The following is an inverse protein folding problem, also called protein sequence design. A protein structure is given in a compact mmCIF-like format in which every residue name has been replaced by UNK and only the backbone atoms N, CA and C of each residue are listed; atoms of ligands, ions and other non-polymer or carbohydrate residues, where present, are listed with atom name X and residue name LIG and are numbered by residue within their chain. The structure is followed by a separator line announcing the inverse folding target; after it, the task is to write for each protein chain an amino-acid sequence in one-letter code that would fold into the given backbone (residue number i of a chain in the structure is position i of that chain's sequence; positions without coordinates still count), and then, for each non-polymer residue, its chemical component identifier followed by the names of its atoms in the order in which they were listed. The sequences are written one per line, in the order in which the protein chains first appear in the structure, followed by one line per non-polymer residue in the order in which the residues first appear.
data_IF_814722886230
#
_entry.id   IF_814722886230
#
_cell.length_a   1.000
_cell.length_b   1.000
_cell.length_c   1.000
_cell.angle_alpha   90.00
_cell.angle_beta   90.00
_cell.angle_gamma   90.00
#
_symmetry.space_group_name_H-M   'P 1'
#
loop_
_entity.id
_entity.type
_entity.pdbx_description
1 polymer ?
#
# COMPACT_ATOMS: atom_id res chain seq x y z
N UNK A 1 -42.83 6.39 -16.88
CA UNK A 1 -43.69 5.03 -16.46
C UNK A 1 -42.20 4.38 -15.19
N UNK A 2 -42.66 4.17 -14.24
CA UNK A 2 -42.34 3.69 -13.03
C UNK A 2 -42.17 2.32 -13.78
N UNK A 3 -41.07 1.22 -13.57
CA UNK A 3 -40.90 -0.03 -12.40
C UNK A 3 -39.87 0.05 -11.44
N UNK A 4 -39.80 0.08 -10.49
CA UNK A 4 -39.05 -0.74 -9.64
C UNK A 4 -39.21 -2.09 -9.55
N UNK A 5 -38.17 -2.46 -9.05
CA UNK A 5 -37.73 -3.94 -8.44
C UNK A 5 -36.58 -3.93 -7.38
N UNK A 6 -36.82 -3.78 -6.56
CA UNK A 6 -35.44 -4.53 -4.82
C UNK A 6 -36.85 -5.30 -4.03
N UNK A 7 -35.69 -6.16 -3.78
CA UNK A 7 -36.18 -7.65 -2.69
C UNK A 7 -35.47 -9.02 -3.12
N UNK A 8 -34.45 -9.31 -2.28
CA UNK A 8 -34.37 -10.68 -1.78
C UNK A 8 -34.11 -10.85 -0.36
N UNK A 9 -34.65 -11.88 0.20
CA UNK A 9 -34.90 -11.83 1.55
C UNK A 9 -33.70 -12.48 2.28
N UNK A 10 -33.63 -12.55 3.85
CA UNK A 10 -32.56 -12.92 4.98
C UNK A 10 -33.91 -13.89 5.18
N UNK A 11 -32.94 -15.59 5.52
CA UNK A 11 -33.87 -16.35 6.00
C UNK A 11 -32.94 -17.01 7.18
N UNK A 12 -33.17 -16.38 8.36
CA UNK A 12 -32.76 -16.92 10.04
C UNK A 12 -33.41 -18.55 10.36
N UNK A 13 -32.78 -19.73 10.83
CA UNK A 13 -33.16 -20.78 11.33
C UNK A 13 -32.37 -20.61 12.83
N UNK A 14 -33.28 -20.86 13.63
CA UNK A 14 -33.62 -20.94 14.80
C UNK A 14 -33.83 -22.23 15.40
N UNK A 15 -33.29 -23.41 15.70
CA UNK A 15 -34.13 -24.22 16.37
C UNK A 15 -33.37 -24.27 17.74
N UNK A 16 -34.29 -24.79 19.23
CA UNK A 16 -33.80 -24.48 20.41
C UNK A 16 -34.30 -26.06 20.81
N UNK A 17 -33.95 -27.41 21.67
CA UNK A 17 -34.66 -28.44 22.29
C UNK A 17 -33.83 -27.61 23.59
N UNK A 18 -35.20 -27.84 24.83
CA UNK A 18 -35.02 -28.40 26.01
C UNK A 18 -34.92 -29.71 26.18
N UNK A 19 -34.82 -29.78 27.62
CA UNK A 19 -35.10 -31.11 27.92
C UNK A 19 -34.19 -31.05 29.48
N UNK A 20 -34.71 -31.05 31.12
CA UNK A 20 -33.95 -30.84 32.20
C UNK A 20 -34.02 -32.53 32.19
N UNK A 21 -33.55 -32.93 33.69
CA UNK A 21 -33.78 -32.87 35.23
C UNK A 21 -32.51 -33.56 36.33
N UNK A 22 -32.34 -33.09 37.55
CA UNK A 22 -32.11 -33.76 38.67
C UNK A 22 -31.13 -34.35 38.89
N UNK A 23 -30.18 -34.35 39.97
CA UNK A 23 -29.87 -34.37 41.76
C UNK A 23 -28.64 -35.18 41.84
N UNK A 24 -27.61 -34.27 42.19
CA UNK A 24 -27.21 -34.93 43.56
C UNK A 24 -26.03 -33.93 44.28
N UNK A 25 -26.40 -34.01 45.76
CA UNK A 25 -24.61 -32.82 46.40
C UNK A 25 -24.54 -34.17 47.30
N UNK A 26 -23.69 -33.90 48.45
CA UNK A 26 -21.90 -33.50 47.70
C UNK A 26 -20.95 -34.54 48.74
N UNK A 27 -19.86 -35.02 47.97
CA UNK A 27 -18.63 -34.92 49.05
C UNK A 27 -17.04 -33.92 49.15
N UNK A 28 -17.39 -33.58 50.56
CA UNK A 28 -15.31 -33.31 51.27
C UNK A 28 -14.48 -33.63 50.74
N UNK A 29 -13.75 -33.19 50.36
CA UNK A 29 -12.51 -33.71 50.74
C UNK A 29 -11.43 -32.77 49.76
N UNK A 30 -11.05 -31.45 50.70
CA UNK A 30 -9.62 -31.24 50.38
C UNK A 30 -8.51 -32.08 50.86
N UNK A 31 -7.00 -31.92 49.53
CA UNK A 31 -6.43 -30.97 50.15
C UNK A 31 -5.50 -30.08 48.88
N UNK A 32 -4.50 -29.63 48.83
CA UNK A 32 -3.45 -28.85 48.83
C UNK A 32 -3.63 -28.20 47.36
N UNK A 33 -2.65 -26.92 47.42
CA UNK A 33 -2.07 -25.90 46.29
C UNK A 33 -1.05 -26.69 45.52
N UNK A 34 -1.77 -27.07 44.40
CA UNK A 34 -0.84 -27.37 43.44
C UNK A 34 -0.60 -26.11 42.54
N UNK A 35 0.77 -25.98 43.04
CA UNK A 35 1.65 -25.04 42.36
C UNK A 35 1.98 -25.63 40.83
N UNK A 36 0.76 -25.35 39.89
CA UNK A 36 1.58 -25.64 38.39
C UNK A 36 1.63 -24.19 38.11
N UNK A 37 3.13 -24.02 38.07
CA UNK A 37 3.37 -23.00 37.14
C UNK A 37 3.37 -23.46 36.21
N UNK A 38 2.26 -23.28 35.39
CA UNK A 38 2.41 -23.79 33.55
C UNK A 38 4.02 -22.83 33.60
N UNK A 39 5.05 -23.46 32.91
CA UNK A 39 6.13 -23.43 31.78
C UNK A 39 4.87 -22.62 30.65
N UNK A 40 5.27 -21.35 30.68
CA UNK A 40 4.99 -20.41 29.65
C UNK A 40 6.35 -21.12 28.80
N UNK A 41 5.68 -22.14 27.78
CA UNK A 41 7.18 -22.24 27.07
C UNK A 41 7.31 -21.15 25.67
N UNK A 42 8.76 -20.27 25.89
CA UNK A 42 8.70 -19.22 25.07
C UNK A 42 9.32 -19.94 23.65
N UNK A 43 8.53 -19.50 23.26
CA UNK A 43 8.32 -19.91 21.84
C UNK A 43 10.02 -19.36 21.32
N UNK A 44 10.68 -20.14 21.15
CA UNK A 44 12.11 -19.99 20.42
C UNK A 44 11.98 -18.83 19.56
N UNK A 45 12.08 -17.61 19.79
CA UNK A 45 11.84 -16.71 18.82
C UNK A 45 13.15 -16.61 18.36
N UNK A 46 12.79 -16.38 16.80
CA UNK A 46 14.24 -16.32 15.55
C UNK A 46 14.92 -14.92 15.50
N UNK A 47 15.94 -14.71 15.12
CA UNK A 47 16.62 -13.73 15.27
C UNK A 47 16.44 -13.08 14.22
N UNK A 48 15.98 -11.50 13.78
CA UNK A 48 15.82 -10.74 12.62
C UNK A 48 17.23 -10.60 12.47
N UNK A 49 17.90 -11.23 11.27
CA UNK A 49 19.35 -10.08 10.68
C UNK A 49 19.44 -9.78 9.96
N UNK A 50 20.13 -8.56 10.04
CA UNK A 50 20.11 -7.21 9.16
C UNK A 50 20.76 -6.74 8.67
N UNK A 51 21.42 -7.06 7.16
CA UNK A 51 22.39 -7.03 6.96
C UNK A 51 22.22 -5.49 5.72
N UNK A 52 23.00 -4.70 6.57
CA UNK A 52 22.99 -3.05 5.91
C UNK A 52 23.74 -2.64 4.79
N UNK A 53 24.79 -4.08 4.45
CA UNK A 53 25.57 -3.92 3.32
C UNK A 53 24.99 -4.13 2.05
N UNK A 54 24.46 -5.38 2.39
CA UNK A 54 23.50 -6.00 1.11
C UNK A 54 22.19 -5.27 0.94
N UNK A 55 22.16 -4.11 0.03
CA UNK A 55 21.15 -3.16 -0.81
C UNK A 55 20.50 -4.34 -1.85
N UNK A 56 18.94 -3.81 -1.68
CA UNK A 56 17.90 -4.31 -2.62
C UNK A 56 17.01 -3.50 -2.98
N UNK A 57 15.75 -3.07 -3.29
CA UNK A 57 15.27 -2.01 -4.20
C UNK A 57 15.27 -0.58 -3.67
N UNK A 58 15.58 0.36 -4.32
CA UNK A 58 15.35 2.01 -4.10
C UNK A 58 13.65 2.28 -3.85
N UNK A 59 13.79 2.76 -2.97
CA UNK A 59 12.11 3.14 -2.19
C UNK A 59 11.78 4.45 -2.51
N UNK A 60 10.31 4.16 -3.69
CA UNK A 60 9.86 5.35 -4.25
C UNK A 60 8.95 6.20 -3.42
N UNK A 61 8.42 5.55 -2.35
CA UNK A 61 7.52 5.77 -1.49
C UNK A 61 6.19 5.32 -1.22
N UNK A 62 5.35 5.84 -0.54
CA UNK A 62 3.71 5.89 -0.03
C UNK A 62 3.16 6.33 -0.65
N UNK A 63 1.93 6.08 -0.63
CA UNK A 63 0.81 6.84 -0.93
C UNK A 63 -0.33 6.26 -1.02
N UNK A 64 -1.25 7.11 -1.95
CA UNK A 64 -2.65 7.36 -2.03
C UNK A 64 -3.22 7.91 -3.21
N UNK A 65 -4.63 7.50 -3.82
CA UNK A 65 -5.14 8.18 -4.99
C UNK A 65 -5.97 9.28 -4.62
N UNK A 66 -6.10 10.33 -4.85
CA UNK A 66 -7.15 11.54 -5.01
C UNK A 66 -7.90 11.26 -6.26
N UNK A 67 -9.31 10.78 -6.66
CA UNK A 67 -9.89 11.14 -7.98
C UNK A 67 -11.55 11.87 -7.51
N UNK A 68 -11.15 13.05 -8.42
CA UNK A 68 -11.76 14.47 -8.61
C UNK A 68 -13.17 14.09 -9.30
N UNK A 69 -12.86 13.18 -9.97
CA UNK A 69 -14.04 13.14 -10.80
C UNK A 69 -14.67 12.39 -10.27
N UNK A 70 -14.54 11.46 -9.42
CA UNK A 70 -15.47 10.76 -8.88
C UNK A 70 -16.31 10.81 -7.32
N UNK A 71 -15.31 11.91 -6.62
CA UNK A 71 -15.45 12.35 -4.89
C UNK A 71 -15.04 13.63 -4.73
N UNK A 72 -15.23 14.42 -4.11
CA UNK A 72 -14.95 15.57 -3.57
C UNK A 72 -13.09 15.24 -3.45
N UNK A 73 -12.46 16.41 -3.86
CA UNK A 73 -11.54 16.83 -3.85
C UNK A 73 -10.75 16.81 -2.35
N UNK A 74 -9.84 16.57 -1.84
CA UNK A 74 -8.97 16.69 -0.71
C UNK A 74 -9.79 18.12 -0.13
N UNK A 75 -9.96 18.41 1.13
CA UNK A 75 -9.70 19.75 1.64
C UNK A 75 -8.33 20.27 2.51
N UNK A 76 -7.88 21.29 2.25
CA UNK A 76 -6.72 21.75 2.60
C UNK A 76 -6.10 21.13 3.96
N UNK A 77 -6.98 20.67 4.93
CA UNK A 77 -6.76 19.89 5.94
C UNK A 77 -6.25 18.41 5.74
N UNK A 78 -7.48 17.93 5.08
CA UNK A 78 -6.54 16.46 4.46
C UNK A 78 -5.54 16.26 3.57
N UNK A 79 -5.39 17.47 2.87
CA UNK A 79 -4.05 17.44 1.94
C UNK A 79 -2.75 17.54 3.26
N UNK A 80 -3.12 18.66 4.61
CA UNK A 80 -1.82 18.33 5.36
C UNK A 80 -1.50 16.97 5.99
N UNK A 81 -2.87 16.19 6.03
CA UNK A 81 -2.89 15.34 6.89
C UNK A 81 -2.76 13.92 5.87
N UNK A 82 -2.76 14.35 4.72
CA UNK A 82 -1.97 13.06 3.44
C UNK A 82 -0.50 13.00 3.29
N UNK A 83 0.00 14.76 3.34
CA UNK A 83 1.24 14.48 2.93
C UNK A 83 2.65 14.86 3.59
N UNK A 84 2.10 16.02 4.38
CA UNK A 84 3.28 16.18 5.97
C UNK A 84 3.64 14.90 6.34
N UNK A 85 5.29 15.07 6.77
CA UNK A 85 5.76 14.12 7.17
C UNK A 85 5.70 14.46 8.50
N UNK A 86 5.67 15.29 9.35
CA UNK A 86 6.03 15.76 10.78
C UNK A 86 4.23 16.06 11.26
N UNK A 87 3.01 16.63 10.76
CA UNK A 87 1.92 16.09 11.03
C UNK A 87 1.35 15.08 10.52
N UNK A 88 0.99 15.13 9.19
CA UNK A 88 0.42 14.00 8.75
C UNK A 88 1.07 12.71 8.21
N UNK A 89 0.29 12.08 7.81
CA UNK A 89 0.74 10.14 6.93
C UNK A 89 2.27 10.61 6.79
N UNK A 90 2.89 11.64 6.05
CA UNK A 90 3.55 11.93 4.90
C UNK A 90 3.79 11.48 3.70
N UNK A 91 2.73 10.71 2.94
CA UNK A 91 2.69 10.45 1.80
C UNK A 91 3.44 11.20 0.48
N UNK A 92 4.69 10.24 0.36
CA UNK A 92 5.04 10.48 -1.26
C UNK A 92 4.70 10.68 -2.15
N UNK A 93 3.92 9.66 -2.61
CA UNK A 93 3.58 9.85 -3.89
C UNK A 93 1.53 10.02 -3.66
N UNK A 94 1.43 10.79 -4.51
CA UNK A 94 -0.66 11.38 -5.14
C UNK A 94 -0.21 10.66 -6.71
N UNK A 95 -1.71 9.77 -6.32
CA UNK A 95 -2.21 9.27 -7.69
C UNK A 95 -3.49 10.20 -7.93
N UNK A 96 -3.48 10.13 -9.21
CA UNK A 96 -4.63 11.23 -10.00
C UNK A 96 -5.03 10.36 -10.95
N UNK A 97 -6.42 10.52 -11.39
CA UNK A 97 -7.11 10.46 -12.68
C UNK A 97 -6.47 11.43 -13.89
N UNK A 98 -6.28 10.50 -14.92
CA UNK A 98 -6.10 11.44 -16.29
C UNK A 98 -7.82 11.76 -16.78
N UNK A 99 -8.69 13.10 -16.48
CA UNK A 99 -10.08 13.09 -16.85
C UNK A 99 -10.10 13.38 -18.18
N UNK A 100 -11.27 12.87 -19.11
CA UNK A 100 -11.60 12.68 -20.36
C UNK A 100 -11.72 13.92 -21.17
N UNK A 101 -12.06 14.94 -20.64
CA UNK A 101 -12.49 16.35 -20.72
C UNK A 101 -11.55 17.51 -20.29
N UNK A 102 -10.87 18.09 -21.45
CA UNK A 102 -9.42 18.77 -20.94
C UNK A 102 -10.34 20.26 -19.70
N UNK A 103 -11.32 20.41 -20.17
CA UNK A 103 -11.93 21.30 -19.11
C UNK A 103 -12.05 21.30 -17.49
N UNK A 104 -11.73 19.81 -17.12
CA UNK A 104 -11.38 18.94 -15.74
C UNK A 104 -10.06 19.58 -15.54
N UNK A 105 -9.21 19.72 -16.09
CA UNK A 105 -7.66 19.25 -16.10
C UNK A 105 -7.24 20.26 -15.04
N UNK A 106 -7.58 21.63 -14.99
CA UNK A 106 -7.54 22.88 -14.10
C UNK A 106 -7.74 22.25 -12.23
N UNK A 107 -8.96 21.99 -12.74
CA UNK A 107 -9.52 21.45 -10.95
C UNK A 107 -9.08 20.39 -10.63
N UNK A 108 -7.58 19.60 -10.97
CA UNK A 108 -6.76 18.81 -10.35
C UNK A 108 -5.69 19.27 -9.18
N UNK A 109 -5.83 20.54 -10.00
CA UNK A 109 -3.83 21.04 -9.80
C UNK A 109 -4.06 21.65 -8.02
N UNK A 110 -4.99 21.68 -7.35
CA UNK A 110 -5.45 22.29 -5.54
C UNK A 110 -4.78 20.89 -4.81
N UNK A 111 -4.61 19.73 -5.27
CA UNK A 111 -4.39 18.78 -4.48
C UNK A 111 -2.64 18.42 -4.90
N UNK A 112 -2.76 18.71 -6.50
CA UNK A 112 -1.13 18.43 -6.92
C UNK A 112 -0.21 19.33 -6.42
N UNK A 113 -0.47 20.50 -6.48
CA UNK A 113 0.64 21.60 -5.86
C UNK A 113 0.55 21.36 -4.59
N UNK A 114 -0.14 20.85 -4.13
CA UNK A 114 0.09 20.84 -2.34
C UNK A 114 0.67 19.36 -1.86
N UNK A 115 0.73 18.12 -2.64
CA UNK A 115 0.89 16.89 -2.61
C UNK A 115 2.75 17.37 -3.18
N UNK A 116 3.09 18.08 -4.33
CA UNK A 116 4.49 18.75 -4.92
C UNK A 116 5.01 19.18 -3.59
N UNK A 117 4.31 20.12 -2.81
CA UNK A 117 5.38 21.24 -2.32
C UNK A 117 5.40 20.42 -0.98
N UNK A 118 4.73 19.17 -0.52
CA UNK A 118 5.71 18.00 0.77
C UNK A 118 6.65 17.16 -0.21
N UNK A 119 7.22 17.61 -1.42
CA UNK A 119 7.92 16.60 -2.07
C UNK A 119 7.17 15.33 -2.28
N UNK A 120 5.84 15.03 -2.70
CA UNK A 120 5.74 14.09 -3.03
C UNK A 120 5.53 13.64 -4.63
N UNK A 121 5.80 12.77 -5.42
CA UNK A 121 5.74 12.37 -6.66
C UNK A 121 4.28 12.46 -7.13
N UNK A 122 4.03 12.79 -8.36
CA UNK A 122 2.53 12.76 -8.53
C UNK A 122 2.67 11.82 -9.36
N UNK A 123 1.88 10.54 -9.94
CA UNK A 123 1.50 9.87 -10.96
C UNK A 123 0.20 9.82 -11.22
N UNK A 124 0.10 10.03 -12.55
CA UNK A 124 -1.22 10.44 -13.54
C UNK A 124 -1.49 9.09 -14.07
N UNK A 125 -3.19 8.52 -13.93
CA UNK A 125 -3.99 6.92 -14.92
C UNK A 125 -4.98 7.58 -15.60
N UNK A 126 -4.89 7.16 -16.66
CA UNK A 126 -6.09 7.61 -17.61
C UNK A 126 -6.73 6.06 -17.42
N UNK A 127 -8.23 5.82 -17.21
CA UNK A 127 -9.28 4.83 -17.09
C UNK A 127 -10.14 4.79 -18.32
N UNK A 128 -10.01 5.81 -18.97
CA UNK A 128 -10.95 6.62 -20.51
C UNK A 128 -9.85 6.87 -21.40
N UNK A 129 -9.62 6.97 -22.48
CA UNK A 129 -9.57 8.01 -23.40
C UNK A 129 -10.85 8.85 -23.64
N UNK A 130 -10.87 10.22 -24.58
CA UNK A 130 -12.12 10.64 -24.86
C UNK A 130 -12.75 10.13 -25.69
N UNK A 131 -14.24 10.24 -25.41
CA UNK A 131 -14.97 9.32 -26.31
C UNK A 131 -14.83 9.30 -28.07
N UNK A 132 -14.40 10.35 -28.51
CA UNK A 132 -14.66 10.22 -29.57
C UNK A 132 -13.20 9.86 -30.39
N UNK A 133 -12.62 9.03 -29.67
CA UNK A 133 -10.55 8.39 -29.57
C UNK A 133 -11.00 7.05 -29.31
N UNK A 134 -12.37 6.65 -28.96
CA UNK A 134 -12.72 5.19 -28.51
C UNK A 134 -14.02 4.67 -30.00
N UNK A 135 -13.69 3.34 -29.84
CA UNK A 135 -14.89 2.30 -30.48
C UNK A 135 -15.07 1.22 -29.32
N UNK A 136 -16.75 1.18 -28.66
CA UNK A 136 -16.84 0.64 -27.64
C UNK A 136 -15.57 0.95 -26.09
N UNK A 137 -15.26 -0.17 -25.98
CA UNK A 137 -14.10 0.09 -24.95
C UNK A 137 -12.51 0.16 -25.06
N UNK A 138 -12.48 0.09 -26.79
CA UNK A 138 -10.93 -0.28 -26.85
C UNK A 138 -10.82 1.29 -27.73
N UNK A 139 -9.61 2.10 -27.36
CA UNK A 139 -8.77 2.98 -27.98
C UNK A 139 -8.61 2.52 -29.29
N UNK A 140 -9.00 3.61 -30.45
CA UNK A 140 -8.67 3.23 -31.42
C UNK A 140 -6.80 3.56 -32.22
N UNK A 141 -6.99 2.88 -33.04
CA UNK A 141 -5.59 2.85 -33.21
C UNK A 141 -4.99 4.02 -34.25
N UNK A 142 -6.13 4.32 -35.03
CA UNK A 142 -6.09 6.06 -35.72
C UNK A 142 -5.90 6.81 -34.80
N UNK A 143 -6.58 7.26 -33.91
CA UNK A 143 -6.05 7.82 -32.50
C UNK A 143 -5.41 7.78 -31.55
N UNK A 144 -4.25 7.10 -31.48
CA UNK A 144 -3.20 6.65 -30.76
C UNK A 144 -2.13 8.13 -30.69
N UNK A 145 -2.06 8.97 -31.92
CA UNK A 145 -1.47 10.57 -31.27
C UNK A 145 -2.20 11.34 -31.18
N UNK A 146 -3.33 11.46 -30.80
CA UNK A 146 -4.90 12.61 -30.49
C UNK A 146 -4.25 11.80 -28.60
N UNK A 147 -4.65 10.66 -28.73
CA UNK A 147 -5.13 10.18 -27.42
C UNK A 147 -3.35 10.44 -26.53
N UNK A 148 -2.27 10.27 -26.96
CA UNK A 148 -0.99 10.85 -26.45
C UNK A 148 -0.91 12.14 -26.25
N UNK A 149 -1.72 13.60 -27.42
CA UNK A 149 -1.75 14.52 -27.48
C UNK A 149 -2.78 14.79 -25.98
N UNK A 150 -3.74 14.47 -25.83
CA UNK A 150 -4.03 14.05 -24.62
C UNK A 150 -3.72 14.14 -23.22
N UNK A 151 -3.22 13.15 -22.76
CA UNK A 151 -2.22 12.66 -21.97
C UNK A 151 -1.32 13.88 -21.45
N UNK A 152 -0.53 14.31 -22.85
CA UNK A 152 0.46 15.74 -22.76
C UNK A 152 -0.17 16.83 -22.03
N UNK A 153 -1.04 17.15 -22.72
CA UNK A 153 -2.19 18.48 -22.10
C UNK A 153 -2.63 18.55 -20.94
N UNK A 154 -3.04 17.00 -20.26
CA UNK A 154 -2.87 16.85 -18.75
C UNK A 154 -1.70 17.15 -18.43
N UNK A 155 -0.24 16.68 -18.67
CA UNK A 155 0.91 17.00 -17.51
C UNK A 155 0.43 18.57 -17.73
N UNK A 156 0.71 18.70 -19.42
CA UNK A 156 1.24 20.24 -19.01
C UNK A 156 0.39 21.37 -18.74
N UNK A 157 -1.32 20.91 -18.16
CA UNK A 157 -1.97 21.55 -17.88
C UNK A 157 -2.07 21.75 -15.98
N UNK A 158 -1.35 20.47 -15.94
CA UNK A 158 -1.49 20.35 -13.84
C UNK A 158 0.19 20.97 -13.81
N UNK A 159 0.96 21.56 -14.49
CA UNK A 159 2.27 21.23 -14.33
C UNK A 159 3.45 20.49 -14.11
N UNK A 160 2.72 19.20 -14.74
CA UNK A 160 4.41 18.14 -14.64
C UNK A 160 3.63 17.31 -14.02
N UNK A 161 3.64 15.86 -14.74
CA UNK A 161 3.69 14.63 -13.39
C UNK A 161 4.94 13.86 -13.47
N UNK A 162 5.07 13.18 -12.50
CA UNK A 162 6.55 12.04 -12.13
C UNK A 162 6.26 11.25 -13.25
N UNK A 163 5.44 10.69 -13.55
CA UNK A 163 5.10 9.49 -14.35
C UNK A 163 3.33 9.96 -15.10
N UNK A 164 3.26 9.14 -16.00
CA UNK A 164 1.91 8.89 -16.74
C UNK A 164 1.53 7.45 -17.01
N UNK A 165 0.26 6.86 -16.82
CA UNK A 165 0.00 5.67 -17.51
C UNK A 165 -0.93 5.91 -18.21
N UNK A 166 -0.86 5.38 -19.41
CA UNK A 166 -2.25 5.34 -20.59
C UNK A 166 -3.54 4.50 -20.31
N UNK A 167 -3.05 3.25 -19.15
CA UNK A 167 -3.99 2.26 -19.27
C UNK A 167 -4.02 2.46 -17.22
N UNK A 168 -5.43 2.50 -16.80
CA UNK A 168 -5.78 1.47 -15.70
C UNK A 168 -6.49 0.63 -16.05
N UNK A 169 -5.55 -0.76 -15.56
CA UNK A 169 -6.21 -1.85 -15.01
C UNK A 169 -6.80 -2.54 -16.39
N UNK A 170 -5.90 -2.67 -17.82
CA UNK A 170 -6.69 -3.26 -19.17
C UNK A 170 -7.08 -4.45 -19.32
N UNK A 171 -6.18 -5.41 -17.97
CA UNK A 171 -6.79 -6.78 -18.24
C UNK A 171 -8.15 -6.93 -17.05
N UNK A 172 -8.97 -5.84 -16.69
CA UNK A 172 -10.29 -5.80 -16.47
C UNK A 172 -11.00 -5.87 -17.09
N UNK A 173 -11.78 -7.10 -17.80
CA UNK A 173 -13.33 -6.52 -18.29
C UNK A 173 -14.65 -6.52 -17.85
N UNK A 174 -15.55 -5.77 -18.59
CA UNK A 174 -16.86 -5.56 -18.40
C UNK A 174 -17.36 -4.59 -17.29
N UNK A 175 -15.90 -3.62 -16.95
CA UNK A 175 -16.62 -2.44 -16.58
C UNK A 175 -16.75 -1.37 -17.12
N UNK A 176 -16.82 -1.04 -18.34
CA UNK A 176 -17.17 0.05 -19.12
C UNK A 176 -15.69 0.94 -18.91
N UNK A 177 -14.51 0.93 -18.53
CA UNK A 177 -13.19 1.27 -18.54
C UNK A 177 -12.64 0.90 -20.28
N UNK A 178 -11.47 1.35 -20.53
CA UNK A 178 -10.86 1.18 -21.39
C UNK A 178 -10.23 -0.47 -21.41
N UNK A 179 -10.18 -0.97 -22.28
CA UNK A 179 -10.11 -2.75 -22.33
C UNK A 179 -8.29 -2.47 -23.29
N UNK A 180 -7.78 -3.35 -22.80
CA UNK A 180 -6.72 -3.53 -23.77
C UNK A 180 -5.64 -4.96 -23.53
N UNK A 181 -5.43 -5.80 -24.72
CA UNK A 181 -4.21 -6.68 -24.39
C UNK A 181 -3.21 -6.14 -24.09
N UNK A 182 -2.11 -6.91 -23.33
CA UNK A 182 -0.95 -6.54 -22.76
C UNK A 182 -0.03 -5.97 -24.45
N UNK A 183 -0.31 -6.75 -25.57
CA UNK A 183 0.47 -6.19 -27.03
C UNK A 183 -0.47 -4.74 -27.12
N UNK A 184 -1.38 -4.87 -26.89
CA UNK A 184 -2.13 -3.10 -27.71
C UNK A 184 -1.59 -2.27 -26.54
N UNK A 185 -1.59 -2.15 -25.35
CA UNK A 185 -1.12 -1.71 -24.57
C UNK A 185 0.50 -1.19 -24.95
N UNK A 186 1.24 -2.36 -25.31
CA UNK A 186 2.58 -2.42 -25.61
C UNK A 186 3.00 -1.76 -27.02
N UNK A 187 1.91 -1.53 -28.18
CA UNK A 187 1.95 -1.17 -29.30
C UNK A 187 1.56 0.53 -29.11
N UNK A 188 0.62 0.78 -28.61
CA UNK A 188 0.71 2.34 -27.89
C UNK A 188 1.58 2.66 -27.26
N UNK A 189 2.24 2.12 -26.33
CA UNK A 189 3.89 2.93 -25.29
C UNK A 189 4.81 3.01 -26.84
N UNK A 190 4.84 1.98 -27.55
CA UNK A 190 5.92 1.78 -28.16
C UNK A 190 6.03 2.75 -29.42
N UNK A 191 4.14 3.36 -30.22
CA UNK A 191 4.04 4.34 -30.57
C UNK A 191 4.15 5.86 -30.48
N UNK A 192 4.18 5.78 -28.92
CA UNK A 192 3.27 7.17 -29.00
C UNK A 192 4.04 7.50 -27.50
N UNK A 193 4.39 6.33 -26.28
CA UNK A 193 5.16 6.33 -25.13
C UNK A 193 6.03 8.07 -24.73
N UNK A 194 7.06 8.51 -25.99
CA UNK A 194 7.65 9.49 -26.00
C UNK A 194 6.83 10.89 -25.72
N UNK A 195 5.38 10.88 -26.51
CA UNK A 195 4.54 11.87 -26.94
C UNK A 195 3.60 11.90 -26.26
N UNK A 196 3.70 11.81 -24.82
CA UNK A 196 2.56 11.73 -23.64
C UNK A 196 3.06 12.92 -22.71
N UNK A 197 4.26 13.22 -22.30
CA UNK A 197 5.04 14.60 -22.20
C UNK A 197 5.23 14.19 -21.02
N UNK A 198 5.16 12.94 -20.63
CA UNK A 198 5.44 12.86 -19.27
C UNK A 198 6.18 10.96 -19.15
N UNK A 199 7.22 10.69 -18.40
CA UNK A 199 7.53 9.33 -18.05
C UNK A 199 6.78 8.74 -18.01
N UNK A 200 6.53 7.04 -18.45
CA UNK A 200 5.82 6.38 -18.62
C UNK A 200 5.61 5.06 -17.89
N UNK A 201 4.45 5.01 -17.14
CA UNK A 201 4.39 4.39 -16.04
C UNK A 201 3.30 3.35 -16.86
N UNK A 202 3.91 1.75 -16.80
CA UNK A 202 2.92 0.88 -17.38
C UNK A 202 3.10 -0.70 -17.12
N UNK A 203 2.09 -1.71 -17.22
CA UNK A 203 0.92 -1.82 -17.80
C UNK A 203 -0.05 -1.39 -16.57
N UNK A 204 0.13 -1.47 -15.82
CA UNK A 204 -1.13 -1.33 -14.65
C UNK A 204 -2.24 -2.45 -14.37
N UNK A 205 -1.65 -4.03 -14.74
CA UNK A 205 -2.64 -4.83 -14.82
C UNK A 205 -3.35 -4.92 -13.29
N UNK A 206 -4.62 -5.06 -13.49
CA UNK A 206 -5.39 -5.09 -11.95
C UNK A 206 -5.37 -6.20 -10.66
N UNK A 207 -3.70 -7.31 -11.11
CA UNK A 207 -3.77 -8.45 -10.14
C UNK A 207 -2.34 -8.56 -10.35
N UNK A 208 -1.40 -7.41 -10.94
CA UNK A 208 -0.04 -7.71 -10.84
C UNK A 208 0.54 -8.92 -11.89
N UNK A 209 -0.50 -9.26 -12.54
CA UNK A 209 -0.63 -10.64 -13.38
C UNK A 209 1.13 -10.71 -14.35
N UNK A 210 1.83 -11.48 -13.87
CA UNK A 210 3.09 -11.62 -14.84
C UNK A 210 3.24 -11.77 -15.99
N UNK A 211 2.10 -12.89 -16.28
CA UNK A 211 2.14 -12.95 -17.95
C UNK A 211 2.08 -12.07 -19.01
N UNK A 212 0.64 -11.36 -17.95
CA UNK A 212 0.40 -9.63 -19.12
C UNK A 212 1.27 -8.56 -18.83
N UNK A 213 2.36 -8.49 -18.01
CA UNK A 213 3.47 -7.55 -17.68
C UNK A 213 4.68 -8.20 -18.79
N UNK A 214 4.77 -9.59 -18.34
CA UNK A 214 6.10 -10.35 -19.68
C UNK A 214 5.45 -10.31 -21.05
N UNK A 215 4.55 -10.16 -21.48
CA UNK A 215 4.15 -9.97 -23.06
C UNK A 215 4.20 -8.56 -23.12
N UNK A 216 3.64 -7.31 -21.92
CA UNK A 216 4.11 -6.48 -22.78
C UNK A 216 5.33 -5.68 -22.80
N UNK A 217 6.15 -6.37 -21.93
CA UNK A 217 7.98 -6.27 -21.83
C UNK A 217 8.68 -6.67 -23.28
N UNK A 218 8.17 -8.25 -23.31
CA UNK A 218 7.93 -8.28 -24.79
C UNK A 218 8.59 -7.59 -26.20
N UNK A 219 7.79 -5.98 -26.10
CA UNK A 219 7.74 -4.92 -27.00
C UNK A 219 9.35 -4.56 -26.48
N UNK A 220 10.20 -4.94 -27.11
CA UNK A 220 11.53 -3.94 -26.46
C UNK A 220 11.33 -2.25 -27.08
N UNK A 221 10.50 -1.84 -27.93
CA UNK A 221 10.37 -0.69 -28.01
C UNK A 221 9.97 0.14 -27.19
N UNK A 222 7.97 -0.58 -26.90
CA UNK A 222 7.47 -0.23 -25.30
C UNK A 222 8.72 -0.47 -24.59
N UNK A 223 8.98 -1.38 -24.02
CA UNK A 223 10.05 -1.12 -22.61
C UNK A 223 10.86 -0.29 -22.54
N UNK A 224 11.49 0.20 -23.76
CA UNK A 224 12.80 1.18 -23.49
C UNK A 224 12.17 2.48 -23.22
N UNK A 225 10.92 2.67 -24.08
CA UNK A 225 10.07 4.05 -23.12
C UNK A 225 9.06 3.82 -22.21
N UNK A 226 9.20 2.61 -21.49
CA UNK A 226 8.59 2.55 -19.64
C UNK A 226 9.81 3.01 -18.81
N UNK A 227 9.70 3.27 -17.99
CA UNK A 227 10.48 3.99 -17.06
C UNK A 227 10.48 3.06 -15.72
N UNK A 228 9.28 2.49 -15.43
CA UNK A 228 8.69 1.05 -14.19
C UNK A 228 7.54 0.68 -14.67
N UNK A 229 7.96 -0.56 -13.72
CA UNK A 229 6.42 -1.40 -14.41
C UNK A 229 5.62 -1.36 -13.16
N UNK A 230 4.41 -0.93 -13.08
CA UNK A 230 3.24 -0.73 -12.61
C UNK A 230 1.77 -2.06 -12.84
N UNK A 231 1.31 -2.42 -11.17
CA UNK A 231 0.16 -2.69 -11.23
C UNK A 231 -0.53 -3.34 -9.81
N UNK A 232 -1.80 -3.62 -9.69
CA UNK A 232 -2.55 -3.88 -8.84
C UNK A 232 -2.67 -4.98 -8.51
N UNK A 233 -3.17 -5.37 -7.27
CA UNK A 233 -2.91 -6.61 -6.33
C UNK A 233 -4.55 -7.24 -5.94
N UNK A 234 -5.37 -6.72 -6.42
CA UNK A 234 -7.07 -7.07 -6.01
C UNK A 234 -6.72 -8.38 -6.71
N UNK A 235 -7.16 -9.69 -5.71
CA UNK A 235 -7.05 -10.75 -5.79
C UNK A 235 -5.50 -11.75 -5.76
N UNK A 236 -4.60 -10.99 -5.19
CA UNK A 236 -3.15 -11.55 -5.55
C UNK A 236 -2.54 -11.02 -4.15
N UNK A 237 -1.71 -11.89 -3.83
CA UNK A 237 -1.08 -11.67 -2.63
C UNK A 237 0.41 -11.25 -3.20
N UNK A 238 1.50 -10.24 -2.93
CA UNK A 238 2.18 -10.18 -3.51
C UNK A 238 3.21 -11.36 -3.66
N UNK A 239 4.13 -10.88 -4.80
CA UNK A 239 4.95 -11.66 -5.08
C UNK A 239 6.46 -11.40 -6.09
N UNK A 240 7.44 -11.68 -5.90
CA UNK A 240 8.50 -11.17 -6.37
C UNK A 240 8.04 -11.58 -7.88
N UNK A 241 8.45 -10.57 -9.01
CA UNK A 241 8.40 -10.78 -10.13
C UNK A 241 9.71 -11.14 -10.98
N UNK A 242 11.07 -10.93 -10.17
CA UNK A 242 11.94 -11.49 -10.47
C UNK A 242 12.59 -10.46 -11.04
N UNK A 243 14.19 -10.59 -11.88
CA UNK A 243 14.65 -8.80 -12.76
C UNK A 243 13.74 -8.66 -14.10
N UNK A 244 13.26 -8.27 -14.02
CA UNK A 244 12.49 -7.73 -15.39
C UNK A 244 13.24 -6.33 -15.98
N UNK A 245 14.36 -5.83 -15.33
CA UNK A 245 15.00 -4.97 -15.83
C UNK A 245 14.42 -3.41 -15.64
N UNK A 246 13.03 -3.33 -14.21
CA UNK A 246 12.58 -2.57 -14.42
C UNK A 246 12.02 -2.21 -12.50
N UNK A 247 12.25 -1.27 -12.33
CA UNK A 247 11.49 -1.15 -10.97
C UNK A 247 9.89 -1.44 -10.73
N UNK A 248 9.52 -2.17 -9.75
CA UNK A 248 8.01 -2.13 -9.73
C UNK A 248 7.30 -1.62 -8.59
N UNK A 249 6.05 -0.96 -9.00
CA UNK A 249 5.53 -0.11 -7.99
C UNK A 249 3.61 -0.96 -7.73
N UNK A 250 3.35 -0.99 -6.76
CA UNK A 250 2.28 -1.38 -6.85
C UNK A 250 1.05 0.31 -6.83
N UNK A 251 0.34 0.56 -7.40
CA UNK A 251 -0.20 1.45 -7.92
C UNK A 251 -1.59 1.78 -7.48
N UNK A 252 -1.84 0.79 -6.50
CA UNK A 252 -3.68 0.47 -6.47
C UNK A 252 -4.11 -0.66 -5.66
N UNK A 253 -4.98 -0.10 -4.42
CA UNK A 253 -5.38 -1.18 -3.49
C UNK A 253 -6.11 -0.93 -2.63
N UNK A 254 -7.43 -1.58 -1.81
CA UNK A 254 -7.51 -1.24 -0.90
C UNK A 254 -8.25 -2.80 -0.30
N UNK A 255 -7.89 -3.12 1.37
CA UNK A 255 -8.88 -4.11 1.36
C UNK A 255 -10.05 -4.59 1.64
N UNK A 256 -11.12 -3.71 2.02
CA UNK A 256 -12.23 -4.35 2.18
C UNK A 256 -12.98 -2.79 2.20
N UNK A 257 -14.08 -2.32 1.28
CA UNK A 257 -14.51 -1.07 1.24
C UNK A 257 -15.82 -0.92 1.81
N UNK A 258 -16.30 -1.82 2.71
CA UNK A 258 -17.24 -1.91 3.30
C UNK A 258 -17.05 -1.88 5.16
N UNK A 259 -15.69 -1.84 5.35
CA UNK A 259 -14.80 -1.88 6.63
C UNK A 259 -14.06 -0.44 7.20
N UNK A 260 -14.70 0.07 8.02
CA UNK A 260 -13.77 1.28 8.55
C UNK A 260 -12.35 1.59 8.22
N UNK A 261 -12.09 2.26 7.84
CA UNK A 261 -10.13 2.35 7.88
C UNK A 261 -9.68 2.80 9.52
N UNK A 262 -10.97 2.69 10.72
CA UNK A 262 -10.83 2.62 12.05
C UNK A 262 -10.91 0.99 12.20
N UNK A 263 -11.03 0.26 11.92
CA UNK A 263 -11.01 -1.07 12.23
C UNK A 263 -9.84 -1.92 12.14
N UNK A 264 -8.99 -2.06 13.71
CA UNK A 264 -7.99 -2.22 13.97
C UNK A 264 -7.04 -3.98 12.71
N UNK A 265 -8.44 -4.41 13.21
CA UNK A 265 -7.90 -6.05 12.29
C UNK A 265 -7.68 -5.69 10.70
N UNK A 266 -8.57 -5.12 10.43
CA UNK A 266 -8.38 -4.90 8.64
C UNK A 266 -7.26 -3.52 8.86
N UNK A 267 -6.99 -3.26 9.60
CA UNK A 267 -5.66 -1.87 9.24
C UNK A 267 -4.35 -2.67 9.67
N UNK A 268 -4.73 -3.71 9.97
CA UNK A 268 -3.63 -4.71 10.84
C UNK A 268 -3.35 -6.00 9.18
N UNK A 269 -4.16 -6.51 8.49
CA UNK A 269 -4.73 -6.66 7.49
C UNK A 269 -3.23 -5.83 6.72
N UNK A 270 -3.97 -4.83 5.81
CA UNK A 270 -2.94 -3.76 5.37
C UNK A 270 -1.38 -3.03 5.96
N UNK A 271 -1.36 -3.51 7.03
CA UNK A 271 0.21 -3.49 7.49
C UNK A 271 1.39 -4.70 6.91
N UNK A 272 0.20 -5.70 6.57
CA UNK A 272 0.95 -6.97 6.78
C UNK A 272 1.14 -6.90 4.83
N UNK A 273 -0.08 -6.35 4.15
CA UNK A 273 0.11 -5.94 2.66
C UNK A 273 1.49 -5.10 2.35
N UNK A 274 1.45 -4.24 3.18
CA UNK A 274 2.85 -3.38 3.09
C UNK A 274 4.17 -4.13 3.11
N UNK A 275 4.28 -4.70 4.35
CA UNK A 275 5.12 -5.38 4.19
C UNK A 275 5.15 -6.34 3.12
N UNK A 276 4.41 -7.44 2.34
CA UNK A 276 4.53 -8.11 1.72
C UNK A 276 4.91 -7.31 0.35
N UNK A 277 4.49 -6.27 -0.25
CA UNK A 277 4.61 -5.33 -1.16
C UNK A 277 6.68 -5.14 -1.04
N UNK A 278 6.70 -4.78 0.09
CA UNK A 278 7.99 -4.42 0.37
C UNK A 278 9.08 -5.59 -0.21
N UNK A 279 8.51 -7.12 0.97
CA UNK A 279 9.34 -8.14 0.92
C UNK A 279 9.80 -8.69 -0.81
N UNK A 280 8.50 -7.94 -1.53
CA UNK A 280 8.42 -8.93 -2.59
C UNK A 280 9.45 -8.19 -3.52
N UNK A 281 9.56 -7.23 -3.11
CA UNK A 281 10.76 -6.27 -4.35
C UNK A 281 10.05 -5.11 -4.92
N UNK A 282 8.75 -4.98 -3.90
CA UNK A 282 8.28 -3.51 -4.60
C UNK A 282 8.85 -2.12 -4.27
N UNK A 283 9.09 -1.13 -5.15
CA UNK A 283 9.80 0.20 -4.42
C UNK A 283 8.61 1.10 -4.47
N UNK A 284 7.44 0.94 -4.72
CA UNK A 284 5.79 1.78 -4.10
C UNK A 284 4.70 1.31 -3.73
N UNK A 285 4.10 1.42 -2.85
CA UNK A 285 2.54 1.10 -2.44
C UNK A 285 1.91 2.76 -2.14
N UNK A 286 1.07 2.37 -3.19
CA UNK A 286 -0.34 3.43 -3.02
C UNK A 286 -1.49 2.57 -3.02
N UNK A 287 -2.24 3.20 -1.57
CA UNK A 287 -3.70 3.10 -1.65
C UNK A 287 -4.89 3.27 -2.56
N UNK A 288 -5.66 3.36 -2.61
CA UNK A 288 -6.94 3.61 -3.40
C UNK A 288 -7.22 5.04 -2.77
N UNK A 289 -8.58 5.26 -2.43
CA UNK A 289 -8.96 6.79 -1.81
C UNK A 289 -8.21 7.22 -0.79
N UNK A 290 -7.29 8.22 -0.67
CA UNK A 290 -7.07 8.48 1.04
C UNK A 290 -8.18 9.05 1.57
N UNK A 291 -8.66 9.82 1.14
CA UNK A 291 -10.12 10.06 1.97
C UNK A 291 -10.91 9.33 1.71
N UNK A 292 -11.84 8.42 2.49
CA UNK A 292 -12.81 7.46 2.04
C UNK A 292 -13.41 6.74 3.99
N UNK A 293 -14.28 6.11 3.88
CA UNK A 293 -14.20 5.66 5.12
C UNK A 293 -13.75 4.71 5.60
N UNK A 294 -13.41 3.58 4.77
CA UNK A 294 -12.31 2.62 4.11
C UNK A 294 -11.03 2.95 3.95
N UNK A 295 -10.71 4.55 4.24
CA UNK A 295 -9.36 5.04 3.62
C UNK A 295 -8.03 5.74 5.10
N UNK A 296 -7.16 5.96 4.71
CA UNK A 296 -6.40 6.36 5.47
C UNK A 296 -6.72 8.24 5.98
N UNK A 297 -7.44 8.42 5.40
CA UNK A 297 -8.24 9.41 5.84
C UNK A 297 -9.73 9.45 6.18
N UNK A 298 -10.67 9.74 6.99
CA UNK A 298 -12.36 9.86 7.14
C UNK A 298 -12.45 11.18 6.27
N UNK A 299 -13.78 10.67 6.27
CA UNK A 299 -14.65 11.93 5.52
C UNK A 299 -15.12 13.47 6.52
N UNK A 300 -14.59 12.95 7.96
CA UNK A 300 -14.03 14.34 8.83
C UNK A 300 -12.77 14.33 8.78
N UNK A 301 -12.12 14.42 8.15
CA UNK A 301 -10.51 14.53 7.93
C UNK A 301 -9.94 13.69 9.17
N UNK A 302 -10.13 12.98 9.82
CA UNK A 302 -9.33 12.07 10.91
C UNK A 302 -7.79 11.43 10.30
N UNK A 303 -6.80 11.01 10.09
CA UNK A 303 -6.19 10.05 10.48
C UNK A 303 -6.86 8.79 11.18
N UNK A 304 -6.86 8.02 9.81
CA UNK A 304 -7.62 7.07 10.71
C UNK A 304 -6.33 5.47 10.84
N UNK A 305 -6.85 4.42 12.04
CA UNK A 305 -5.83 3.14 11.64
C UNK A 305 -5.06 3.12 11.01
N UNK A 306 -5.65 2.67 9.67
CA UNK A 306 -5.19 2.75 7.89
C UNK A 306 -3.75 3.81 7.91
N UNK A 307 -4.34 5.07 8.55
CA UNK A 307 -3.68 6.05 8.18
C UNK A 307 -2.73 5.60 8.46
N UNK A 308 -2.29 5.64 10.19
CA UNK A 308 -1.31 5.33 11.34
C UNK A 308 -0.26 3.97 10.61
N UNK A 309 -1.00 3.15 10.36
CA UNK A 309 -0.39 1.94 9.73
C UNK A 309 0.54 2.20 8.41
N UNK A 310 -0.05 2.98 7.86
CA UNK A 310 0.95 3.63 6.48
C UNK A 310 1.78 4.73 6.96
N UNK A 311 1.82 5.33 8.02
CA UNK A 311 2.63 6.49 8.96
C UNK A 311 3.69 6.17 8.86
N UNK A 312 4.04 4.74 9.58
CA UNK A 312 5.00 3.71 9.98
C UNK A 312 5.92 3.49 8.76
N UNK A 313 5.33 3.33 7.46
CA UNK A 313 6.15 3.43 6.55
C UNK A 313 6.54 4.48 5.98
N UNK A 314 5.29 5.22 5.57
CA UNK A 314 5.30 6.74 4.83
C UNK A 314 6.25 8.08 5.84
N UNK A 315 5.94 8.02 6.51
CA UNK A 315 6.91 8.98 7.70
C UNK A 315 8.63 8.84 7.89
N UNK A 316 8.66 7.66 7.93
CA UNK A 316 10.22 7.11 8.43
C UNK A 316 11.21 6.26 6.94
N UNK A 317 10.40 5.93 6.34
CA UNK A 317 10.98 5.01 4.97
C UNK A 317 10.71 6.64 3.77
N UNK A 318 11.97 7.51 3.46
CA UNK A 318 11.31 8.30 2.52
C UNK A 318 11.76 8.09 1.26
N UNK A 319 11.40 8.83 0.16
CA UNK A 319 12.02 8.73 -0.93
C UNK A 319 13.40 8.38 -0.97
N UNK A 320 14.18 7.20 -1.70
CA UNK A 320 15.59 6.95 -2.04
C UNK A 320 16.11 6.46 -0.71
N UNK A 321 15.39 5.97 0.28
CA UNK A 321 16.08 4.81 1.05
C UNK A 321 16.06 3.81 0.29
N UNK A 322 17.48 2.96 0.12
CA UNK A 322 17.41 1.71 0.26
C UNK A 322 16.75 0.91 1.04
N UNK A 323 16.30 -0.62 0.66
CA UNK A 323 15.59 -2.29 1.42
C UNK A 323 16.77 -2.18 1.41
N UNK A 324 17.08 -2.75 2.68
CA UNK A 324 18.31 -3.72 2.50
C UNK A 324 18.10 -5.10 3.09
N UNK A 325 18.72 -6.08 3.18
CA UNK A 325 19.14 -8.08 3.29
C UNK A 325 18.26 -7.77 4.78
N UNK A 326 17.69 -8.68 5.01
CA UNK A 326 16.83 -8.72 6.38
C UNK A 326 15.62 -10.66 6.54
N UNK A 327 15.88 -10.91 7.59
CA UNK A 327 15.02 -11.91 7.82
C UNK A 327 14.11 -11.25 7.77
N UNK A 328 12.59 -11.69 6.79
CA UNK A 328 11.52 -10.89 6.75
C UNK A 328 10.21 -11.55 7.94
N UNK A 329 10.49 -12.78 7.77
CA UNK A 329 9.52 -13.12 9.14
C UNK A 329 10.17 -14.51 10.09
N UNK A 330 10.53 -13.51 10.94
CA UNK A 330 12.10 -13.79 11.80
C UNK A 330 11.14 -14.97 13.01
N UNK A 331 9.81 -15.05 12.85
CA UNK A 331 9.65 -15.87 13.85
C UNK A 331 7.37 -15.69 13.45
N UNK A 332 6.57 -16.98 13.55
CA UNK A 332 5.58 -16.54 12.85
C UNK A 332 4.60 -15.67 13.87
N UNK A 333 3.98 -14.69 12.88
CA UNK A 333 3.38 -13.87 13.22
C UNK A 333 3.93 -11.97 13.60
N UNK A 334 5.78 -12.52 13.62
CA UNK A 334 6.52 -11.60 13.25
C UNK A 334 7.02 -11.06 12.04
N UNK A 335 6.75 -10.07 11.20
CA UNK A 335 7.39 -9.63 9.86
C UNK A 335 8.14 -7.69 9.82
N UNK A 336 9.45 -8.27 9.43
CA UNK A 336 10.41 -7.17 9.40
C UNK A 336 10.98 -6.77 8.45
N UNK A 337 11.39 -5.66 7.92
CA UNK A 337 11.61 -4.81 6.79
C UNK A 337 12.53 -4.50 7.30
N UNK A 338 13.89 -3.67 6.72
CA UNK A 338 14.97 -2.82 6.92
C UNK A 338 15.22 -1.77 5.37
N UNK A 339 15.49 -0.52 6.16
CA UNK A 339 15.62 0.10 5.16
C UNK A 339 17.11 1.31 5.79
N UNK A 340 17.72 1.67 4.83
CA UNK A 340 18.55 2.99 5.37
C UNK A 340 18.75 4.21 4.16
N UNK A 341 19.48 4.92 4.53
CA UNK A 341 20.06 6.35 3.99
C UNK A 341 21.23 6.82 4.37
N UNK A 342 22.06 6.75 4.26
CA UNK A 342 23.88 7.20 4.80
C UNK A 342 23.43 5.84 5.78
N UNK A 343 23.65 6.65 6.94
CA UNK A 343 24.09 5.84 8.29
C UNK A 343 22.90 5.98 9.07
N UNK A 344 21.79 6.19 8.75
CA UNK A 344 20.36 5.87 9.40
C UNK A 344 20.06 4.68 8.79
N UNK A 345 19.20 3.78 9.76
CA UNK A 345 18.64 2.42 9.45
C UNK A 345 17.52 2.93 10.15
N UNK A 346 16.36 1.98 9.51
CA UNK A 346 14.51 2.02 9.81
C UNK A 346 14.31 0.91 9.14
N UNK A 347 13.96 -0.20 10.58
CA UNK A 347 13.45 -1.38 10.67
C UNK A 347 11.53 -1.05 10.66
N UNK A 348 10.84 -1.81 10.29
CA UNK A 348 9.35 -1.61 9.98
C UNK A 348 8.80 -2.77 10.72
N UNK A 349 8.30 -3.23 11.76
CA UNK A 349 7.47 -4.74 12.08
C UNK A 349 6.49 -4.62 12.54
N UNK A 350 5.61 -5.78 11.74
CA UNK A 350 4.55 -6.07 11.90
C UNK A 350 4.35 -7.30 12.65
N UNK A 351 3.54 -7.13 13.97
CA UNK A 351 3.20 -8.32 14.73
C UNK A 351 1.99 -8.76 14.85
N UNK A 352 1.21 -9.30 14.16
CA UNK A 352 0.07 -10.43 14.06
C UNK A 352 -0.39 -11.02 15.57
N UNK A 353 0.72 -11.05 16.39
CA UNK A 353 0.78 -12.20 17.62
C UNK A 353 -0.92 -11.59 18.77
N UNK A 354 -1.56 -12.18 19.21
CA UNK A 354 -2.17 -11.83 20.32
C UNK A 354 -1.33 -11.42 21.65
N UNK A 355 -0.38 -11.81 21.74
CA UNK A 355 0.37 -11.82 22.89
C UNK A 355 2.09 -10.59 22.59
N UNK A 356 2.49 -10.54 23.84
CA UNK A 356 3.73 -9.62 23.72
C UNK A 356 4.68 -10.67 23.12
N UNK A 357 5.37 -9.70 22.20
CA UNK A 357 6.56 -11.01 21.42
C UNK A 357 7.82 -10.11 21.82
N UNK A 358 8.31 -10.87 21.98
CA UNK A 358 10.21 -10.39 22.73
C UNK A 358 11.15 -10.63 20.97
N UNK A 359 11.22 -9.93 20.45
CA UNK A 359 12.17 -10.12 19.14
C UNK A 359 13.37 -9.78 19.17
N UNK A 360 14.42 -10.70 18.74
CA UNK A 360 15.54 -10.72 18.77
C UNK A 360 16.27 -9.53 17.24
N UNK A 361 16.82 -8.92 17.22
CA UNK A 361 17.89 -8.55 15.76
C UNK A 361 19.44 -8.79 16.35
N UNK A 362 19.94 -8.94 15.21
CA UNK A 362 21.11 -8.84 14.96
C UNK A 362 21.89 -7.74 13.72
N UNK A 363 22.63 -7.09 13.82
CA UNK A 363 22.74 -5.86 12.77
C UNK A 363 24.10 -6.31 12.51
N UNK A 364 24.72 -6.10 10.90
CA UNK A 364 26.19 -6.21 10.49
C UNK A 364 25.89 -5.06 8.99
N UNK A 365 26.91 -4.55 9.04
CA UNK A 365 27.46 -3.54 7.72
C UNK A 365 26.62 -2.31 8.37
N UNK A 366 26.07 -1.95 9.73
CA UNK A 366 25.80 -0.47 10.18
C UNK A 366 26.01 -0.63 11.70
N UNK A 367 26.43 0.62 12.22
CA UNK A 367 26.92 0.54 13.56
C UNK A 367 25.49 1.55 13.95
N UNK A 368 24.88 1.46 14.81
CA UNK A 368 23.92 1.97 15.62
C UNK A 368 24.20 2.51 16.89
N UNK A 369 23.78 3.16 17.84
CA UNK A 369 23.70 3.85 18.78
C UNK A 369 22.42 3.67 20.15
N UNK A 370 21.47 3.68 19.36
CA UNK A 370 20.20 3.44 19.87
C UNK A 370 19.53 3.89 18.72
N UNK A 371 17.78 3.51 18.94
CA UNK A 371 16.65 3.94 18.27
C UNK A 371 15.37 4.96 18.54
N UNK A 372 14.99 5.40 17.75
CA UNK A 372 13.85 6.40 18.45
C UNK A 372 12.62 5.45 17.77
N UNK A 373 11.85 4.84 18.94
CA UNK A 373 10.62 3.94 18.59
C UNK A 373 9.31 4.27 18.61
N UNK A 374 8.00 4.13 17.39
CA UNK A 374 6.72 5.03 16.84
C UNK A 374 6.34 3.73 17.19
N UNK A 375 5.11 3.36 17.49
CA UNK A 375 4.22 2.26 17.37
C UNK A 375 2.87 2.63 17.62
N UNK A 376 2.15 1.83 17.00
CA UNK A 376 0.72 1.82 16.57
C UNK A 376 -0.13 0.36 16.66
N UNK A 377 -1.08 0.73 17.81
CA UNK A 377 -1.85 -0.73 18.17
C UNK A 377 -3.42 -0.24 17.85
N UNK A 378 -4.51 -1.06 18.66
CA UNK A 378 -5.61 -0.62 18.62
C UNK A 378 -6.41 0.55 19.71
N UNK A 379 -5.11 1.11 20.75
CA UNK A 379 -5.25 1.66 21.48
C UNK A 379 -4.70 2.98 21.44
N UNK A 380 -3.25 3.10 20.65
CA UNK A 380 -2.34 3.94 20.83
C UNK A 380 -2.09 4.26 18.78
N UNK A 381 -1.87 5.70 18.91
CA UNK A 381 -1.62 6.21 17.23
C UNK A 381 -0.19 6.67 17.49
N UNK A 382 1.11 5.68 16.82
CA UNK A 382 2.21 6.73 16.91
C UNK A 382 2.78 6.99 17.66
N UNK A 383 2.64 6.47 18.91
CA UNK A 383 3.03 6.45 20.50
C UNK A 383 4.87 6.01 20.63
N UNK A 384 5.23 7.04 20.89
CA UNK A 384 6.66 6.83 20.72
C UNK A 384 7.42 7.38 22.31
N UNK A 385 8.87 6.16 21.79
CA UNK A 385 10.00 6.04 23.09
C UNK A 385 11.06 6.11 22.53
N UNK A 386 12.17 5.98 23.38
CA UNK A 386 13.39 5.58 22.53
C UNK A 386 14.18 4.60 23.44
N UNK A 387 15.40 3.80 23.04
CA UNK A 387 16.28 2.91 23.77
C UNK A 387 17.55 2.80 23.58
N UNK A 388 18.63 2.89 23.83
CA UNK A 388 19.93 3.01 23.19
C UNK A 388 20.24 1.18 23.10
N UNK A 389 21.22 0.96 22.21
CA UNK A 389 21.77 -0.49 21.70
C UNK A 389 23.18 -0.26 21.90
N UNK A 390 23.63 -1.55 22.61
CA UNK A 390 25.63 -1.60 22.29
C UNK A 390 25.50 -2.72 22.18
N UNK A 391 26.73 -2.78 21.11
CA UNK A 391 27.14 -4.10 20.09
C UNK A 391 26.16 -3.77 18.52
N UNK A 392 25.82 -5.23 18.12
CA UNK A 392 25.62 -5.12 17.12
C UNK A 392 24.18 -6.13 17.38
N UNK A 393 23.86 -6.55 19.03
CA UNK A 393 22.56 -7.26 18.45
C UNK A 393 21.36 -6.35 19.45
N UNK A 394 20.30 -6.61 19.39
CA UNK A 394 19.56 -6.21 20.57
C UNK A 394 18.21 -6.92 20.71
N UNK A 395 17.02 -6.80 21.47
CA UNK A 395 15.90 -7.47 21.39
C UNK A 395 14.76 -6.27 22.12
N UNK A 396 14.03 -6.41 21.64
CA UNK A 396 12.50 -5.86 21.91
C UNK A 396 11.03 -6.43 22.16
N UNK A 397 10.74 -6.29 23.26
CA UNK A 397 9.21 -6.09 23.13
C UNK A 397 8.43 -5.20 22.26
N UNK A 398 7.96 -6.20 21.02
CA UNK A 398 6.38 -5.93 20.79
C UNK A 398 4.84 -6.28 21.02
N UNK A 399 4.45 -4.86 21.10
CA UNK A 399 2.90 -5.11 22.02
C UNK A 399 2.24 -6.15 20.70
N UNK A 400 1.28 -7.11 21.95
CA UNK A 400 -0.08 -7.80 20.71
C UNK A 400 -0.41 -6.84 19.30
N UNK A 401 -0.50 -7.71 18.37
CA UNK A 401 -1.21 -7.09 17.36
C UNK A 401 -1.27 -5.33 17.12
N UNK A 402 0.08 -5.30 16.67
CA UNK A 402 0.81 -3.91 16.41
C UNK A 402 1.98 -3.78 15.35
N UNK A 403 2.04 -2.77 15.12
CA UNK A 403 2.87 -2.12 14.15
C UNK A 403 4.02 -1.63 14.04
N UNK A 404 5.27 -1.03 14.28
CA UNK A 404 6.21 -0.67 15.38
C UNK A 404 7.45 -0.17 13.93
N UNK A 405 7.58 1.26 14.39
CA UNK A 405 9.04 1.78 13.39
C UNK A 405 9.96 1.78 14.14
N UNK A 406 11.20 1.44 13.87
CA UNK A 406 12.31 2.25 14.49
C UNK A 406 13.24 2.77 13.53
N UNK A 407 13.58 4.40 14.20
CA UNK A 407 14.74 4.97 13.53
C UNK A 407 15.62 4.92 14.23
N UNK A 408 17.00 4.82 13.35
CA UNK A 408 18.25 4.90 14.14
C UNK A 408 18.57 6.09 14.67
N UNK A 409 19.46 6.26 15.80
CA UNK A 409 19.57 7.47 15.94
C UNK A 409 20.76 8.51 15.28
#
# INVERSE_FOLDING_TARGET
MRKNLWQLACLVLLFAGCSKNENTKPRTTEPTPDQTRKAQTTATTGTAAIDAATEQQTIQGFGGASILTWIADLTPTQRTEAFSPTSGIGMSILRVMVPTSSSNFAAEKPTIDVAKSYGAKVIATAWNAPSSMMTGVNLNTASYAAYAAHLNSYNTAVGGVYAISPFNEPNLSGTGWMEATATEVANFVAAQGSNCGAPIMAPEPFNMDQTFINAYLSNATAKSKTSFVCGHIYGKTPYSLGSIGKSVWMTEHFTNSSVSGNDWSNAMNAAKEIHDCMAAGYAAYTWWYIRRSYGPIDESSNITKLGYVMAQYARYVRPNYMKVSCTANPSTGVYVTAYKSGSTLVLVIVNQNTATTNQVFSLSGITVSGFNRYYTNSSSNLASNSFSVSGSSFNINLTPSSITTLVSN
#
